data_IF_527473546005
#
_entry.id   IF_527473546005
#
_cell.length_a   1.000
_cell.length_b   1.000
_cell.length_c   1.000
_cell.angle_alpha   90.00
_cell.angle_beta   90.00
_cell.angle_gamma   90.00
#
_symmetry.space_group_name_H-M   'P 1'
#
loop_
_entity.id
_entity.type
_entity.pdbx_description
1 polymer ?
#
# COMPACT_ATOMS: atom_id res chain seq x y z
N UNK A 1 -4.20 -10.92 -16.14
CA UNK A 1 -5.28 -9.54 -16.33
C UNK A 1 -6.51 -10.39 -15.42
N UNK A 2 -7.16 -9.27 -14.47
CA UNK A 2 -8.41 -10.19 -13.98
C UNK A 2 -9.61 -9.40 -14.47
N UNK A 3 -10.69 -10.12 -14.61
CA UNK A 3 -11.97 -9.35 -14.97
C UNK A 3 -13.01 -9.56 -13.81
N UNK A 4 -13.50 -7.47 -13.51
CA UNK A 4 -14.01 -7.62 -12.53
C UNK A 4 -15.51 -6.82 -12.94
N UNK A 5 -16.36 -6.66 -11.87
CA UNK A 5 -17.45 -6.18 -12.00
C UNK A 5 -17.89 -5.04 -11.23
N UNK A 6 -18.85 -4.10 -11.55
CA UNK A 6 -19.30 -3.29 -11.06
C UNK A 6 -20.70 -3.72 -10.44
N UNK A 7 -20.73 -3.75 -9.21
CA UNK A 7 -22.61 -4.02 -8.80
C UNK A 7 -22.84 -3.36 -7.68
N UNK A 8 -24.49 -3.27 -7.63
CA UNK A 8 -25.54 -2.54 -6.75
C UNK A 8 -24.75 -2.85 -5.23
N UNK A 9 -24.55 -2.11 -4.52
CA UNK A 9 -24.68 -2.18 -2.74
C UNK A 9 -25.61 -0.79 -2.34
N UNK A 10 -26.77 -1.50 -2.32
CA UNK A 10 -27.73 -0.36 -1.31
C UNK A 10 -27.98 0.54 -2.24
N UNK A 11 -27.22 1.54 -1.79
CA UNK A 11 -26.95 3.31 -2.77
C UNK A 11 -26.24 3.53 -3.28
N UNK A 12 -24.81 2.75 -3.04
CA UNK A 12 -23.98 2.55 -3.99
C UNK A 12 -23.11 1.41 -4.91
N UNK A 13 -22.41 2.01 -5.55
CA UNK A 13 -22.03 1.22 -6.40
C UNK A 13 -20.33 0.14 -5.62
N UNK A 14 -19.46 -0.90 -6.36
CA UNK A 14 -19.03 -1.39 -5.61
C UNK A 14 -18.05 -2.49 -6.82
N UNK A 15 -16.96 -2.46 -6.47
CA UNK A 15 -16.07 -3.56 -7.74
C UNK A 15 -16.23 -4.42 -6.94
N UNK A 16 -17.19 -6.04 -7.43
CA UNK A 16 -16.49 -6.86 -6.90
C UNK A 16 -15.37 -8.03 -7.60
N UNK A 17 -14.58 -8.32 -6.00
CA UNK A 17 -12.94 -8.27 -6.69
C UNK A 17 -12.98 -9.82 -6.28
N UNK A 18 -12.45 -10.66 -7.13
CA UNK A 18 -12.43 -12.10 -6.83
C UNK A 18 -11.71 -12.53 -5.65
N UNK A 19 -12.24 -14.01 -4.85
CA UNK A 19 -11.60 -14.33 -3.75
C UNK A 19 -10.12 -14.49 -4.03
N UNK A 20 -10.05 -15.23 -5.27
CA UNK A 20 -8.49 -15.50 -5.32
C UNK A 20 -7.42 -14.68 -5.27
N UNK A 21 -7.74 -13.15 -5.56
CA UNK A 21 -6.77 -11.99 -5.79
C UNK A 21 -6.30 -11.48 -4.27
N UNK A 22 -6.49 -12.79 -3.43
CA UNK A 22 -5.62 -11.92 -1.66
C UNK A 22 -6.17 -10.41 -1.27
N UNK A 23 -7.23 -10.31 -1.90
CA UNK A 23 -8.32 -9.21 -0.86
C UNK A 23 -8.99 -9.55 0.10
N UNK A 24 -8.24 -8.71 1.35
CA UNK A 24 -9.00 -9.08 2.02
C UNK A 24 -9.98 -8.26 2.89
N UNK A 25 -10.81 -8.72 3.59
CA UNK A 25 -12.39 -7.58 4.16
C UNK A 25 -11.85 -6.58 4.93
N UNK A 26 -12.27 -5.25 4.66
CA UNK A 26 -11.81 -4.02 5.32
C UNK A 26 -10.90 -3.76 4.77
N UNK A 27 -10.00 -3.81 4.11
CA UNK A 27 -8.50 -3.48 3.21
C UNK A 27 -9.11 -1.98 2.85
N UNK A 28 -8.51 -1.17 2.35
CA UNK A 28 -8.90 0.20 1.91
C UNK A 28 -7.81 0.55 0.51
N UNK A 29 -8.76 1.49 -0.16
CA UNK A 29 -7.78 1.77 -1.34
C UNK A 29 -7.96 3.17 -2.01
N UNK A 30 -6.80 3.48 -2.49
CA UNK A 30 -7.12 5.02 -3.26
C UNK A 30 -7.28 4.33 -4.74
N UNK A 31 -8.63 5.98 -4.60
CA UNK A 31 -8.69 5.15 -6.69
C UNK A 31 -8.54 6.68 -7.31
N UNK A 32 -7.63 6.51 -8.21
CA UNK A 32 -6.80 7.71 -8.54
C UNK A 32 -7.64 7.48 -10.62
N UNK A 33 -8.07 8.16 -10.63
CA UNK A 33 -8.60 8.40 -11.91
C UNK A 33 -7.32 8.66 -12.98
N UNK A 34 -6.98 7.96 -14.18
CA UNK A 34 -6.08 8.27 -15.42
C UNK A 34 -6.88 9.36 -16.21
N UNK A 35 -6.01 10.06 -16.96
CA UNK A 35 -6.89 10.92 -18.27
C UNK A 35 -7.49 10.47 -19.04
N UNK A 36 -6.82 9.17 -19.20
CA UNK A 36 -7.28 8.13 -20.56
C UNK A 36 -8.62 7.76 -19.78
N UNK A 37 -9.45 7.63 -19.21
CA UNK A 37 -10.40 7.52 -18.49
C UNK A 37 -10.61 5.68 -17.96
N UNK A 38 -8.77 5.64 -17.25
CA UNK A 38 -9.05 4.28 -16.23
C UNK A 38 -9.05 4.60 -14.96
N UNK A 39 -8.72 3.78 -13.96
CA UNK A 39 -8.50 4.26 -12.89
C UNK A 39 -7.42 3.00 -12.17
N UNK A 40 -6.68 3.87 -11.37
CA UNK A 40 -5.66 2.90 -10.26
C UNK A 40 -6.08 2.74 -8.99
N UNK A 41 -6.54 1.38 -8.38
CA UNK A 41 -6.40 1.29 -7.15
C UNK A 41 -4.84 0.88 -6.59
N UNK A 42 -5.05 1.68 -5.79
CA UNK A 42 -3.23 1.83 -4.91
C UNK A 42 -4.16 1.46 -2.78
N UNK A 43 -3.33 0.19 -2.83
CA UNK A 43 -3.59 -0.41 -1.13
C UNK A 43 -3.05 0.79 -0.43
N UNK A 44 -3.89 0.98 0.59
CA UNK A 44 -3.64 1.83 1.68
C UNK A 44 -2.69 1.26 2.98
N UNK A 45 -1.41 1.78 2.63
CA UNK A 45 -0.42 1.62 4.13
C UNK A 45 -1.06 1.37 5.15
N UNK A 46 -0.78 1.34 6.41
CA UNK A 46 -1.05 1.67 7.51
C UNK A 46 0.35 2.63 7.55
N UNK A 47 0.27 3.75 8.05
CA UNK A 47 1.37 4.91 8.68
C UNK A 47 2.23 4.23 9.45
N UNK A 48 3.43 3.96 9.04
CA UNK A 48 4.47 3.17 10.05
C UNK A 48 4.91 4.17 11.07
N UNK A 49 5.13 5.43 10.29
CA UNK A 49 5.32 6.77 11.50
C UNK A 49 4.58 6.93 12.28
N UNK A 50 3.44 5.88 12.63
CA UNK A 50 2.34 6.20 14.19
C UNK A 50 2.86 6.51 15.49
N UNK A 51 4.12 5.62 15.69
CA UNK A 51 4.85 6.22 16.87
C UNK A 51 6.49 6.97 16.49
N UNK A 52 6.62 7.17 15.77
CA UNK A 52 7.77 8.16 15.24
C UNK A 52 7.54 9.28 16.44
N UNK A 53 8.58 9.61 17.03
CA UNK A 53 9.15 10.59 17.83
C UNK A 53 9.75 12.18 17.16
N UNK A 54 8.47 13.16 17.27
CA UNK A 54 8.84 14.23 16.39
C UNK A 54 9.94 14.93 16.00
N UNK A 55 10.61 15.27 15.05
CA UNK A 55 12.29 15.35 14.87
C UNK A 55 13.06 14.18 14.85
N UNK A 56 12.28 12.73 15.35
CA UNK A 56 13.46 12.09 15.11
C UNK A 56 13.88 11.66 13.84
N UNK A 57 15.27 11.56 13.36
CA UNK A 57 15.94 10.84 12.34
C UNK A 57 16.11 9.27 12.50
N UNK A 58 15.92 8.33 11.78
CA UNK A 58 16.03 6.83 12.30
C UNK A 58 16.42 6.49 11.01
N UNK A 59 17.74 6.02 10.66
CA UNK A 59 17.98 5.78 9.62
C UNK A 59 18.78 4.11 9.98
N UNK A 60 18.23 2.91 9.99
CA UNK A 60 18.88 1.68 10.15
C UNK A 60 19.95 1.29 9.51
N UNK A 61 21.50 1.27 10.57
CA UNK A 61 22.53 1.00 9.29
C UNK A 61 22.55 0.02 8.40
N UNK A 62 22.74 0.01 7.40
CA UNK A 62 22.94 -0.72 6.03
C UNK A 62 23.43 -1.66 6.69
N UNK A 63 24.70 -1.67 7.18
CA UNK A 63 25.42 -3.17 7.36
C UNK A 63 26.41 -3.08 8.72
N UNK A 64 24.74 -3.53 9.95
CA UNK A 64 25.72 -3.86 10.85
C UNK A 64 26.89 -4.57 11.29
N UNK A 65 27.04 -5.39 10.49
CA UNK A 65 28.58 -6.43 10.89
C UNK A 65 29.57 -5.50 10.35
N UNK A 66 29.54 -4.60 9.50
CA UNK A 66 30.85 -4.32 8.80
C UNK A 66 31.68 -3.52 10.08
N UNK A 67 33.22 -4.52 10.20
CA UNK A 67 33.72 -3.35 11.09
C UNK A 67 34.69 -2.37 10.05
N UNK A 68 34.93 -0.94 10.54
CA UNK A 68 35.65 -0.08 9.29
C UNK A 68 37.16 -0.15 9.82
N UNK A 69 37.70 -0.78 11.22
CA UNK A 69 39.22 -1.87 11.30
C UNK A 69 40.07 -2.37 10.30
N UNK A 70 39.49 -2.55 9.72
CA UNK A 70 40.09 -3.83 8.43
C UNK A 70 40.72 -2.57 7.45
N UNK A 71 40.68 -1.28 7.48
CA UNK A 71 41.26 -0.76 6.21
C UNK A 71 42.20 0.16 6.90
N UNK A 72 43.21 -0.57 6.92
CA UNK A 72 45.02 0.16 6.99
C UNK A 72 45.78 -0.81 5.88
#
# INVERSE_FOLDING_TARGET
MMDVKVVKRGNSLALSLPSSAGFKRGEAFLLISDEKGGYLLIPKVKNPYTKANPLSFHQEEAWPDFDYEDIE
#
